data_IF_012227623458
#
_entry.id   IF_012227623458
#
_cell.length_a   1.000
_cell.length_b   1.000
_cell.length_c   1.000
_cell.angle_alpha   90.00
_cell.angle_beta   90.00
_cell.angle_gamma   90.00
#
_symmetry.space_group_name_H-M   'P 1'
#
loop_
_entity.id
_entity.type
_entity.pdbx_description
1 polymer ?
#
# COMPACT_ATOMS: atom_id res chain seq x y z
N UNK A 1 28.04 9.45 -15.89
CA UNK A 1 28.14 8.40 -16.04
C UNK A 1 27.09 7.26 -14.84
N UNK A 2 25.30 6.72 -15.85
CA UNK A 2 24.96 6.16 -14.97
C UNK A 2 25.70 4.56 -15.06
N UNK A 3 25.96 4.04 -13.89
CA UNK A 3 25.69 2.36 -13.42
C UNK A 3 24.67 2.07 -13.83
N UNK A 4 25.07 0.95 -14.63
CA UNK A 4 23.69 -0.11 -15.30
C UNK A 4 24.01 -0.48 -14.07
N UNK A 5 22.33 -0.93 -13.74
CA UNK A 5 21.98 -1.96 -12.46
C UNK A 5 22.50 -3.16 -12.05
N UNK A 6 22.88 -3.77 -11.36
CA UNK A 6 23.20 -5.00 -11.37
C UNK A 6 21.89 -6.19 -11.63
N UNK A 7 21.63 -7.02 -12.28
CA UNK A 7 20.25 -7.66 -12.64
C UNK A 7 19.69 -7.72 -11.20
N UNK A 8 20.86 -8.66 -10.28
CA UNK A 8 20.14 -9.00 -8.90
C UNK A 8 19.29 -7.91 -8.14
N UNK A 9 20.13 -6.44 -8.45
CA UNK A 9 19.45 -5.42 -7.44
C UNK A 9 18.09 -4.95 -8.24
N UNK A 10 17.78 -4.67 -9.52
CA UNK A 10 17.10 -4.51 -10.02
C UNK A 10 16.05 -5.47 -9.90
N UNK A 11 16.03 -7.08 -9.79
CA UNK A 11 15.05 -7.81 -9.16
C UNK A 11 14.68 -7.38 -8.04
N UNK A 12 15.27 -7.47 -6.86
CA UNK A 12 14.76 -7.30 -5.65
C UNK A 12 14.63 -5.71 -5.99
N UNK A 13 14.62 -4.55 -6.45
CA UNK A 13 14.14 -3.03 -6.48
C UNK A 13 12.65 -3.49 -6.96
N UNK A 14 12.48 -4.03 -7.98
CA UNK A 14 11.09 -4.63 -8.04
C UNK A 14 10.45 -5.36 -7.12
N UNK A 15 10.67 -6.56 -6.79
CA UNK A 15 9.86 -7.16 -5.69
C UNK A 15 9.99 -6.54 -4.82
N UNK A 16 10.53 -5.04 -4.06
CA UNK A 16 9.54 -4.50 -3.27
C UNK A 16 8.38 -3.92 -3.30
N UNK A 17 8.51 -3.85 -4.38
CA UNK A 17 7.08 -2.48 -4.80
C UNK A 17 6.11 -3.28 -5.76
N UNK A 18 6.47 -4.74 -5.90
CA UNK A 18 5.23 -5.59 -6.85
C UNK A 18 5.36 -6.70 -6.21
N UNK A 19 4.11 -7.15 -5.43
CA UNK A 19 3.89 -8.49 -4.84
C UNK A 19 2.22 -8.73 -4.83
N UNK A 20 2.36 -9.67 -4.01
CA UNK A 20 0.87 -10.14 -4.37
C UNK A 20 -0.35 -9.06 -3.71
N UNK A 21 0.09 -7.53 -3.05
CA UNK A 21 -0.45 -6.63 -2.78
C UNK A 21 -0.72 -5.51 -3.42
N UNK A 22 0.40 -5.72 -4.86
CA UNK A 22 -0.15 -5.15 -6.17
C UNK A 22 -0.85 -5.88 -6.90
N UNK A 23 -0.81 -6.62 -7.36
CA UNK A 23 -1.61 -7.75 -7.88
C UNK A 23 -3.71 -7.46 -7.29
N UNK A 24 -3.88 -7.93 -5.98
CA UNK A 24 -4.99 -7.52 -5.44
C UNK A 24 -4.98 -7.11 -3.77
N UNK A 25 -5.00 -6.39 -3.43
CA UNK A 25 -4.42 -5.94 -1.87
C UNK A 25 -5.01 -7.05 -0.66
N UNK A 26 -6.26 -7.38 -1.28
CA UNK A 26 -7.23 -9.08 -0.58
C UNK A 26 -7.58 -7.97 0.97
N UNK A 27 -7.71 -9.34 1.57
CA UNK A 27 -8.75 -8.48 2.80
C UNK A 27 -7.65 -7.88 3.58
N UNK A 28 -6.34 -8.57 3.68
CA UNK A 28 -5.32 -7.85 4.69
C UNK A 28 -4.69 -6.52 4.09
N UNK A 29 -4.24 -6.28 3.16
CA UNK A 29 -4.28 -5.17 2.25
C UNK A 29 -5.64 -4.27 2.67
N UNK A 30 -6.43 -4.61 2.83
CA UNK A 30 -7.93 -3.07 3.06
C UNK A 30 -7.76 -3.20 4.50
N UNK A 31 -7.46 -4.49 5.29
CA UNK A 31 -7.61 -4.07 6.38
C UNK A 31 -6.21 -3.58 7.16
N UNK A 32 -5.45 -3.30 6.51
CA UNK A 32 -4.31 -2.09 6.61
C UNK A 32 -4.38 -1.21 6.68
N UNK A 33 -5.06 -0.36 5.12
CA UNK A 33 -5.36 0.72 5.00
C UNK A 33 -6.72 1.65 5.94
N UNK A 34 -7.38 0.27 6.25
CA UNK A 34 -8.78 1.08 7.23
C UNK A 34 -7.64 1.34 8.77
N UNK A 35 -6.86 0.39 8.93
CA UNK A 35 -5.95 0.70 10.53
C UNK A 35 -5.45 2.10 10.26
N UNK A 36 -4.89 2.40 9.01
CA UNK A 36 -3.73 3.41 9.18
C UNK A 36 -4.87 4.76 8.75
N UNK A 37 -6.08 4.89 8.43
CA UNK A 37 -6.51 5.63 7.89
C UNK A 37 -7.74 5.62 9.61
N UNK A 38 -8.18 4.72 10.30
CA UNK A 38 -8.55 5.27 11.55
C UNK A 38 -7.46 5.76 12.77
N UNK A 39 -6.60 5.55 12.60
CA UNK A 39 -5.13 6.29 13.10
C UNK A 39 -5.03 7.43 13.07
N UNK A 40 -4.99 7.86 11.47
CA UNK A 40 -4.57 9.13 11.46
C UNK A 40 -6.07 9.93 11.15
N UNK A 41 -7.14 9.76 11.48
CA UNK A 41 -8.51 10.36 11.39
C UNK A 41 -8.70 10.88 13.48
N UNK A 42 -8.17 9.35 14.10
CA UNK A 42 -8.16 9.97 15.56
C UNK A 42 -6.89 11.05 15.96
N UNK A 43 -5.86 11.07 15.33
CA UNK A 43 -4.95 12.25 15.51
C UNK A 43 -5.53 13.26 14.88
N UNK A 44 -6.61 13.23 14.10
CA UNK A 44 -7.16 14.74 13.13
C UNK A 44 -6.73 15.20 12.18
N UNK A 45 -5.58 14.48 11.61
CA UNK A 45 -5.05 14.53 10.46
C UNK A 45 -5.98 14.56 8.78
N UNK A 46 -6.70 13.46 8.87
CA UNK A 46 -7.75 13.38 7.89
C UNK A 46 -9.30 13.31 8.61
N UNK A 47 -10.39 13.48 8.13
CA UNK A 47 -11.68 12.90 7.96
C UNK A 47 -11.78 11.70 8.83
N UNK A 48 -12.86 11.03 9.38
CA UNK A 48 -13.28 10.40 10.12
C UNK A 48 -13.58 8.83 8.49
N UNK A 49 -13.37 7.71 8.28
CA UNK A 49 -13.87 6.84 7.33
C UNK A 49 -15.33 6.77 7.36
N UNK A 50 -16.23 6.53 6.65
CA UNK A 50 -17.70 6.42 6.23
C UNK A 50 -17.91 4.78 6.29
N UNK A 51 -19.13 4.29 6.08
CA UNK A 51 -19.10 2.81 6.28
C UNK A 51 -18.90 1.85 4.73
N UNK A 52 -18.85 2.49 3.81
CA UNK A 52 -18.55 2.42 2.31
C UNK A 52 -17.54 3.51 1.91
N UNK A 53 -16.69 3.42 2.93
CA UNK A 53 -15.23 3.39 2.68
C UNK A 53 -14.04 2.64 2.42
N UNK A 54 -14.04 2.48 0.94
CA UNK A 54 -12.97 1.13 0.11
C UNK A 54 -13.80 0.35 -0.56
N UNK A 55 -14.93 0.68 -0.55
CA UNK A 55 -15.93 -0.12 -1.18
C UNK A 55 -15.72 0.18 -2.82
N UNK A 56 -14.91 -0.50 -3.81
CA UNK A 56 -14.98 -0.16 -4.83
C UNK A 56 -16.18 -0.65 -5.65
N UNK A 57 -16.41 0.08 -7.29
CA UNK A 57 -17.24 -0.99 -7.71
C UNK A 57 -16.98 -2.51 -8.25
#
# INVERSE_FOLDING_TARGET
>A
HAQEMDPAVADQHIGLYVNEFTADLGEDGYAAVRGLLTRAAAEGLVPPLGPDALAFP
#
